data_IF_712003207895
#
_entry.id   IF_712003207895
#
_cell.length_a   1.000
_cell.length_b   1.000
_cell.length_c   1.000
_cell.angle_alpha   90.00
_cell.angle_beta   90.00
_cell.angle_gamma   90.00
#
_symmetry.space_group_name_H-M   'P 1'
#
loop_
_entity.id
_entity.type
_entity.pdbx_description
1 polymer ?
#
# COMPACT_ATOMS: atom_id res chain seq x y z
N UNK A 1 -10.99 13.63 -16.75
CA UNK A 1 -9.90 13.20 -17.46
C UNK A 1 -9.18 12.52 -17.39
N UNK A 2 -8.82 11.45 -17.59
CA UNK A 2 -8.33 10.13 -17.12
C UNK A 2 -6.62 10.89 -17.39
N UNK A 3 -6.24 10.77 -16.26
CA UNK A 3 -4.80 11.12 -15.17
C UNK A 3 -4.13 9.58 -15.73
N UNK A 4 -3.05 9.93 -16.94
CA UNK A 4 -2.24 8.62 -17.00
C UNK A 4 -1.35 8.29 -15.68
N UNK A 5 -1.46 7.37 -14.77
CA UNK A 5 -0.98 7.07 -13.60
C UNK A 5 0.17 6.35 -13.79
N UNK A 6 1.61 7.04 -13.04
CA UNK A 6 2.58 6.36 -12.80
C UNK A 6 2.48 5.28 -12.49
N UNK A 7 2.43 4.20 -13.24
CA UNK A 7 2.62 2.63 -12.74
C UNK A 7 3.66 2.79 -12.48
N UNK A 8 4.86 2.52 -12.58
CA UNK A 8 6.19 2.54 -12.27
C UNK A 8 6.61 3.07 -11.07
N UNK A 9 6.32 3.87 -10.69
CA UNK A 9 6.18 4.67 -9.05
C UNK A 9 5.28 3.46 -8.24
N UNK A 10 3.92 3.31 -8.88
CA UNK A 10 2.92 2.68 -7.59
C UNK A 10 3.29 1.50 -7.80
N UNK A 11 4.07 0.44 -8.88
CA UNK A 11 4.82 -1.14 -8.73
C UNK A 11 5.82 -0.70 -7.49
N UNK A 12 6.64 -0.16 -8.03
CA UNK A 12 7.60 -0.27 -6.52
C UNK A 12 7.01 0.04 -5.01
N UNK A 13 5.82 0.67 -4.82
CA UNK A 13 5.28 1.68 -3.87
C UNK A 13 4.58 0.02 -3.30
N UNK A 14 3.90 -0.11 -4.15
CA UNK A 14 2.88 -1.40 -3.70
C UNK A 14 3.96 -3.25 -3.64
N UNK A 15 5.15 -2.94 -4.01
CA UNK A 15 5.79 -3.87 -3.60
C UNK A 15 6.09 -3.91 -2.13
N UNK A 16 6.86 -2.62 -1.72
CA UNK A 16 7.09 -2.43 -0.32
C UNK A 16 6.20 -2.26 0.52
N UNK A 17 4.63 -1.60 0.07
CA UNK A 17 3.63 -1.85 1.06
C UNK A 17 3.47 -3.79 1.29
N UNK A 18 3.77 -4.66 0.52
CA UNK A 18 3.43 -5.83 0.71
C UNK A 18 4.45 -6.49 1.31
N UNK A 19 5.45 -5.99 1.14
CA UNK A 19 6.93 -6.77 2.01
C UNK A 19 6.47 -5.95 3.60
N UNK A 20 6.28 -5.01 3.67
CA UNK A 20 6.08 -4.69 5.22
C UNK A 20 4.49 -5.40 5.69
N UNK A 21 4.08 -6.06 4.81
CA UNK A 21 2.47 -6.17 5.36
C UNK A 21 2.79 -7.98 5.48
N UNK A 22 4.07 -8.62 4.95
CA UNK A 22 4.20 -9.84 4.96
C UNK A 22 5.69 -10.22 6.65
N UNK A 23 5.67 -8.76 7.06
CA UNK A 23 6.73 -8.66 7.61
C UNK A 23 6.27 -8.68 9.48
N UNK A 24 4.93 -8.13 9.11
CA UNK A 24 4.23 -8.76 10.11
C UNK A 24 3.83 -10.15 10.74
N UNK A 25 4.73 -10.61 11.74
CA UNK A 25 4.52 -11.50 12.41
C UNK A 25 2.68 -11.57 12.74
N UNK A 26 2.28 -12.81 11.89
CA UNK A 26 0.78 -13.06 12.44
C UNK A 26 0.77 -13.43 13.77
N UNK A 27 0.20 -11.86 14.56
CA UNK A 27 0.26 -12.37 16.06
C UNK A 27 -0.97 -13.36 16.40
N UNK A 28 -1.24 -14.53 16.83
CA UNK A 28 -2.34 -15.41 17.30
C UNK A 28 -2.46 -14.85 18.26
N UNK A 29 -2.82 -14.03 18.44
CA UNK A 29 -3.30 -13.18 19.74
C UNK A 29 -4.38 -11.74 19.25
N UNK A 30 -5.58 -11.64 19.90
CA UNK A 30 -6.59 -10.80 19.94
C UNK A 30 -5.81 -9.63 20.97
N UNK A 31 -4.54 -9.56 21.80
CA UNK A 31 -4.11 -8.93 22.65
C UNK A 31 -2.67 -8.06 22.10
N UNK A 32 -1.73 -8.83 21.15
CA UNK A 32 -0.78 -8.03 20.76
C UNK A 32 -1.12 -6.41 20.43
N UNK A 33 -0.48 -5.65 20.80
CA UNK A 33 -0.62 -4.35 20.26
C UNK A 33 0.44 -4.66 18.47
N UNK A 34 -0.30 -4.35 17.97
CA UNK A 34 -0.24 -3.70 16.37
C UNK A 34 1.32 -2.88 16.19
N UNK A 35 2.22 -3.34 16.02
CA UNK A 35 3.21 -2.19 15.91
C UNK A 35 2.73 -1.53 14.90
N UNK A 36 2.62 -0.38 14.40
CA UNK A 36 2.08 0.13 13.77
C UNK A 36 3.38 0.23 12.03
N UNK A 37 3.05 -0.61 11.27
CA UNK A 37 3.52 -0.72 9.86
C UNK A 37 3.73 1.15 9.32
N UNK A 38 4.85 1.36 9.15
CA UNK A 38 4.96 3.03 8.75
C UNK A 38 4.71 2.37 6.96
N UNK A 39 3.69 3.15 6.61
CA UNK A 39 3.44 2.94 5.12
C UNK A 39 4.88 3.98 3.95
N UNK A 40 5.02 3.67 3.11
CA UNK A 40 6.17 4.27 2.60
C UNK A 40 6.31 5.39 1.75
N UNK A 41 7.49 6.36 1.58
CA UNK A 41 6.97 7.53 1.39
C UNK A 41 5.74 8.07 0.35
N UNK A 42 5.53 9.34 0.76
CA UNK A 42 4.31 9.55 -0.29
C UNK A 42 3.56 8.58 -0.18
N UNK A 43 2.88 7.68 0.41
CA UNK A 43 1.04 6.70 0.85
C UNK A 43 0.53 7.64 1.14
N UNK A 44 0.26 8.43 1.74
CA UNK A 44 -0.48 9.35 2.51
C UNK A 44 -0.73 10.79 1.34
N UNK A 45 -0.29 11.00 -0.27
CA UNK A 45 -0.30 11.84 -1.38
C UNK A 45 -0.94 11.16 -1.84
N UNK A 46 -1.13 9.77 -1.99
CA UNK A 46 -1.58 9.53 -3.01
C UNK A 46 -2.83 9.87 -3.71
N UNK A 47 -3.22 9.65 -4.44
CA UNK A 47 -5.03 10.13 -4.93
C UNK A 47 -5.53 9.07 -4.79
N UNK A 48 -6.82 8.96 -4.71
CA UNK A 48 -7.91 7.81 -4.40
C UNK A 48 -7.82 6.87 -5.78
N UNK A 49 -7.53 7.18 -7.01
CA UNK A 49 -7.31 6.17 -8.13
C UNK A 49 -5.83 5.15 -7.85
N UNK A 50 -4.91 6.04 -7.33
CA UNK A 50 -3.30 5.59 -6.90
C UNK A 50 -3.45 4.70 -5.80
N UNK A 51 -3.96 4.66 -4.99
CA UNK A 51 -4.23 4.14 -3.70
C UNK A 51 -4.83 2.68 -4.03
N UNK A 52 -6.25 2.99 -4.55
CA UNK A 52 -6.66 1.45 -4.77
C UNK A 52 -5.92 0.43 -5.74
N UNK A 53 -5.02 1.20 -6.90
CA UNK A 53 -4.33 0.42 -7.36
C UNK A 53 -2.97 -0.38 -6.47
N UNK A 54 -2.56 0.42 -5.58
CA UNK A 54 -1.45 0.15 -4.73
C UNK A 54 -2.34 -0.32 -3.28
N UNK A 55 -2.78 -0.64 -3.12
CA UNK A 55 -3.47 -1.49 -1.83
C UNK A 55 -3.97 -2.26 -2.50
N UNK A 56 -4.84 -2.99 -3.39
CA UNK A 56 -5.68 -3.73 -3.88
C UNK A 56 -5.38 -4.21 -5.44
N UNK A 57 -4.02 -3.59 -5.80
CA UNK A 57 -3.69 -4.09 -7.28
C UNK A 57 -5.00 -3.59 -8.56
N UNK A 58 -5.89 -2.96 -8.49
CA UNK A 58 -6.86 -2.91 -9.40
C UNK A 58 -6.61 -1.46 -10.56
N UNK A 59 -6.36 -1.47 -11.19
CA UNK A 59 -6.31 -0.63 -12.41
C UNK A 59 -7.69 0.13 -12.66
N UNK A 60 -8.14 1.94 -11.83
CA UNK A 60 -9.35 2.39 -12.05
C UNK A 60 -9.61 2.91 -13.54
N UNK A 61 -10.72 2.70 -13.75
CA UNK A 61 -11.20 3.28 -14.92
C UNK A 61 -11.17 4.25 -15.86
#
# INVERSE_FOLDING_TARGET
>A
MKKELDYEKLDKMRAETLKASMQTKDPDVEDMPLEPIEPPEGFFELTDEEFIYVAFGIKPE
#
